data_IF_310903212810
#
_entry.id   IF_310903212810
#
_cell.length_a   1.000
_cell.length_b   1.000
_cell.length_c   1.000
_cell.angle_alpha   90.00
_cell.angle_beta   90.00
_cell.angle_gamma   90.00
#
_symmetry.space_group_name_H-M   'P 1'
#
loop_
_entity.id
_entity.type
_entity.pdbx_description
1 polymer ?
#
# COMPACT_ATOMS: atom_id res chain seq x y z
N UNK A 1 7.26 -7.41 20.27
CA UNK A 1 6.22 -7.65 19.25
C UNK A 1 5.27 -6.99 19.68
N UNK A 2 4.00 -6.29 18.64
CA UNK A 2 3.00 -5.80 18.84
C UNK A 2 1.74 -6.98 18.39
N UNK A 3 0.95 -7.82 19.48
CA UNK A 3 -0.06 -8.37 18.79
C UNK A 3 -1.12 -8.46 18.81
N UNK A 4 -2.05 -8.15 17.74
CA UNK A 4 -3.78 -7.90 17.59
C UNK A 4 -4.27 -8.49 18.48
N UNK A 5 -5.18 -8.24 19.19
CA UNK A 5 -5.95 -8.92 19.74
C UNK A 5 -7.74 -8.47 19.56
N UNK A 6 -8.51 -9.35 18.85
CA UNK A 6 -9.30 -9.10 18.47
C UNK A 6 -10.63 -8.98 19.15
N UNK A 7 -10.58 -9.36 20.42
CA UNK A 7 -11.66 -8.55 21.58
C UNK A 7 -11.63 -7.08 22.00
N UNK A 8 -10.38 -6.00 21.76
CA UNK A 8 -10.46 -5.60 22.21
C UNK A 8 -10.52 -4.14 20.80
N UNK A 9 -11.03 -4.92 19.69
CA UNK A 9 -11.95 -4.28 18.42
C UNK A 9 -12.93 -3.50 19.42
N UNK A 10 -13.05 -2.44 19.09
CA UNK A 10 -14.39 -0.94 19.57
C UNK A 10 -15.74 -1.56 19.19
N UNK A 11 -16.68 -1.99 19.38
CA UNK A 11 -17.86 -2.19 19.76
C UNK A 11 -18.78 -1.65 18.13
N UNK A 12 -19.12 -1.91 17.56
CA UNK A 12 -19.35 -1.78 16.35
C UNK A 12 -20.22 -0.71 15.88
N UNK A 13 -21.21 -0.61 16.91
CA UNK A 13 -22.37 0.18 16.43
C UNK A 13 -21.67 1.84 16.83
N UNK A 14 -20.92 1.61 18.37
CA UNK A 14 -20.44 3.16 18.50
C UNK A 14 -19.35 3.45 17.72
N UNK A 15 -18.31 2.58 17.36
CA UNK A 15 -17.72 2.44 15.93
C UNK A 15 -18.12 3.40 14.77
N UNK A 16 -19.21 2.64 13.76
CA UNK A 16 -19.70 3.37 12.97
C UNK A 16 -20.57 4.74 13.36
N UNK A 17 -20.50 5.11 14.50
CA UNK A 17 -21.54 6.24 14.71
C UNK A 17 -20.44 7.26 14.67
N UNK A 18 -19.14 6.81 14.95
CA UNK A 18 -17.99 7.78 15.81
C UNK A 18 -17.52 8.15 13.65
N UNK A 19 -18.04 7.13 13.00
CA UNK A 19 -17.28 7.45 11.52
C UNK A 19 -18.38 8.19 10.92
N UNK A 20 -19.22 8.88 12.10
CA UNK A 20 -20.11 10.00 11.00
C UNK A 20 -21.22 8.95 10.41
N UNK A 21 -22.01 7.62 10.39
CA UNK A 21 -22.38 7.01 10.08
C UNK A 21 -23.78 6.53 10.83
N UNK A 22 -25.04 6.92 10.07
CA UNK A 22 -26.03 6.97 11.10
C UNK A 22 -26.60 5.44 10.88
N UNK A 23 -27.24 4.91 12.04
CA UNK A 23 -27.86 3.35 11.60
C UNK A 23 -28.97 3.27 12.07
N UNK A 24 -30.02 2.92 11.20
CA UNK A 24 -30.92 2.63 10.97
C UNK A 24 -31.83 1.11 10.69
N UNK A 25 -32.99 0.65 11.31
CA UNK A 25 -33.33 -0.72 10.90
C UNK A 25 -33.36 -1.47 12.33
N UNK A 26 -34.55 -2.40 12.70
CA UNK A 26 -34.49 -3.61 13.71
C UNK A 26 -33.48 -4.50 13.63
N UNK A 27 -32.90 -5.19 14.45
CA UNK A 27 -32.16 -6.21 14.60
C UNK A 27 -31.02 -6.41 14.34
N UNK A 28 -30.13 -7.20 14.30
CA UNK A 28 -28.58 -7.30 13.93
C UNK A 28 -28.12 -6.30 13.00
N UNK A 29 -28.57 -6.64 11.41
CA UNK A 29 -28.16 -5.74 10.45
C UNK A 29 -29.17 -4.45 10.71
N UNK A 30 -28.12 -3.56 10.86
CA UNK A 30 -28.57 -1.91 10.42
C UNK A 30 -28.35 -1.44 8.81
N UNK A 31 -29.13 -0.69 8.46
CA UNK A 31 -28.87 -0.02 7.27
C UNK A 31 -28.36 1.54 7.71
N UNK A 32 -27.57 1.84 6.54
CA UNK A 32 -26.65 2.81 6.40
C UNK A 32 -26.45 3.58 5.51
N UNK A 33 -25.87 5.03 5.23
CA UNK A 33 -24.78 5.33 3.66
C UNK A 33 -23.86 4.66 3.76
N UNK A 34 -23.44 4.70 2.17
CA UNK A 34 -21.96 4.08 2.20
C UNK A 34 -21.06 5.21 2.11
N UNK A 35 -19.93 4.87 2.41
CA UNK A 35 -19.08 5.92 2.41
C UNK A 35 -18.12 6.02 1.64
N UNK A 36 -17.89 4.77 0.93
CA UNK A 36 -17.05 4.38 0.00
C UNK A 36 -17.52 5.25 -1.35
N UNK A 37 -18.68 4.80 -1.76
CA UNK A 37 -19.75 5.86 -2.72
C UNK A 37 -20.36 6.50 -2.93
N UNK A 38 -20.40 7.11 -1.54
CA UNK A 38 -21.68 8.26 -1.24
C UNK A 38 -23.34 7.96 -1.60
N UNK A 39 -23.84 6.84 -1.54
CA UNK A 39 -24.62 6.24 -1.57
C UNK A 39 -25.64 6.52 -0.17
N UNK A 40 -26.81 6.77 -0.04
CA UNK A 40 -27.86 7.14 1.47
C UNK A 40 -28.11 5.44 2.17
N UNK A 41 -28.69 4.97 1.22
CA UNK A 41 -28.91 3.50 2.11
C UNK A 41 -28.69 2.51 1.50
N UNK A 42 -27.35 2.20 1.01
CA UNK A 42 -26.89 1.32 0.20
C UNK A 42 -26.19 -0.12 0.85
N UNK A 43 -25.64 0.49 2.30
CA UNK A 43 -24.83 -0.05 3.49
C UNK A 43 -25.34 -0.90 4.43
N UNK A 44 -25.33 -1.89 4.49
CA UNK A 44 -25.41 -2.68 5.74
C UNK A 44 -24.35 -3.01 6.67
N UNK A 45 -24.83 -3.13 8.05
CA UNK A 45 -23.47 -3.58 8.93
C UNK A 45 -24.10 -4.12 10.08
N UNK A 46 -23.55 -5.00 10.40
CA UNK A 46 -23.67 -6.00 11.79
C UNK A 46 -23.59 -5.40 13.24
N UNK A 47 -24.51 -5.34 13.85
CA UNK A 47 -24.24 -4.69 15.07
C UNK A 47 -23.54 -5.70 16.29
N UNK A 48 -23.33 -6.62 15.63
CA UNK A 48 -22.40 -7.60 16.71
C UNK A 48 -21.32 -7.99 16.29
N UNK A 49 -20.99 -8.40 14.54
CA UNK A 49 -19.64 -8.85 14.46
C UNK A 49 -19.12 -7.74 13.38
N UNK A 50 -19.72 -6.36 13.15
CA UNK A 50 -18.99 -5.29 12.56
C UNK A 50 -18.84 -5.58 11.18
N UNK A 51 -19.51 -6.56 10.76
CA UNK A 51 -19.45 -7.05 9.68
C UNK A 51 -20.00 -6.19 8.51
N UNK A 52 -19.41 -5.55 7.18
CA UNK A 52 -20.39 -5.02 6.71
C UNK A 52 -20.36 -5.09 4.53
N UNK A 53 -21.65 -4.95 4.23
CA UNK A 53 -21.51 -5.20 2.74
C UNK A 53 -22.32 -3.69 2.24
N UNK A 54 -21.85 -3.46 0.80
CA UNK A 54 -22.67 -2.20 0.26
C UNK A 54 -23.45 -3.36 -0.67
N UNK A 55 -24.65 -2.85 -1.10
CA UNK A 55 -25.06 -4.02 -2.12
C UNK A 55 -25.26 -3.30 -3.35
N UNK A 56 -24.17 -1.86 -3.46
CA UNK A 56 -24.40 -1.04 -4.39
C UNK A 56 -23.23 -1.30 -5.02
N UNK A 57 -22.03 -0.95 -4.79
CA UNK A 57 -20.75 -1.11 -4.92
C UNK A 57 -20.02 -2.36 -4.69
N UNK A 58 -20.51 -3.38 -3.99
CA UNK A 58 -19.85 -4.44 -3.66
C UNK A 58 -18.93 -4.49 -2.40
N UNK A 59 -18.60 -3.16 -1.64
CA UNK A 59 -17.48 -3.66 -0.90
C UNK A 59 -18.25 -3.92 0.73
N UNK A 60 -17.18 -4.90 0.99
CA UNK A 60 -17.30 -5.58 2.33
C UNK A 60 -16.13 -5.90 3.07
N UNK A 61 -16.88 -6.22 4.19
CA UNK A 61 -15.72 -6.79 5.23
C UNK A 61 -16.49 -7.88 6.49
N UNK A 62 -15.33 -8.55 7.33
CA UNK A 62 -16.05 -9.39 8.36
C UNK A 62 -15.98 -8.43 9.80
N UNK A 63 -15.71 -7.26 9.98
CA UNK A 63 -15.62 -6.62 10.59
C UNK A 63 -15.08 -5.01 10.43
N UNK A 64 -15.24 -4.21 11.91
CA UNK A 64 -15.08 -3.27 12.02
C UNK A 64 -13.47 -2.70 11.18
N UNK A 65 -12.70 -3.55 12.01
CA UNK A 65 -10.84 -3.31 11.25
C UNK A 65 -10.98 -3.67 9.54
N UNK A 66 -11.48 -4.44 9.24
CA UNK A 66 -11.50 -4.86 7.74
C UNK A 66 -12.37 -3.20 7.29
N UNK A 67 -13.28 -2.69 7.91
CA UNK A 67 -14.10 -1.23 6.94
C UNK A 67 -12.72 -0.16 7.41
N UNK A 68 -12.66 0.07 8.08
CA UNK A 68 -11.52 1.08 8.87
C UNK A 68 -9.98 0.66 7.86
N UNK A 69 -9.71 -0.76 7.27
CA UNK A 69 -8.58 -0.46 6.50
C UNK A 69 -8.99 -0.11 5.25
N UNK A 70 -10.21 -0.85 4.75
CA UNK A 70 -10.48 -0.38 3.11
C UNK A 70 -10.94 1.50 3.26
N UNK A 71 -11.18 2.07 4.41
CA UNK A 71 -11.73 3.16 4.29
C UNK A 71 -10.25 4.07 4.29
N UNK A 72 -9.32 4.13 4.89
CA UNK A 72 -7.90 4.71 5.53
C UNK A 72 -7.04 4.25 4.49
N UNK A 73 -7.40 3.15 3.40
CA UNK A 73 -6.14 2.65 2.57
C UNK A 73 -5.09 2.48 3.65
N UNK A 74 -5.41 1.63 4.47
CA UNK A 74 -4.30 1.04 5.43
C UNK A 74 -3.96 -0.33 5.66
N UNK A 75 -2.48 -0.50 6.08
CA UNK A 75 -2.22 -2.10 6.49
C UNK A 75 -3.11 -2.66 8.06
N UNK A 76 -2.94 -3.61 7.53
CA UNK A 76 -4.00 -4.55 8.47
C UNK A 76 -3.26 -4.13 10.72
N UNK A 77 -1.60 -4.15 10.18
CA UNK A 77 -1.29 -4.01 11.74
C UNK A 77 -1.78 -2.39 12.14
N UNK A 78 -1.20 -1.25 11.45
CA UNK A 78 -1.76 -0.03 11.33
C UNK A 78 -3.12 0.31 11.74
N UNK A 79 -4.26 0.10 10.97
CA UNK A 79 -5.54 -0.48 11.55
C UNK A 79 -5.97 -0.97 13.00
N UNK A 80 -5.33 -1.70 13.22
CA UNK A 80 -5.50 -3.00 14.65
C UNK A 80 -4.67 -1.70 15.53
N UNK A 81 -3.95 -0.68 15.16
CA UNK A 81 -3.30 -0.02 16.48
C UNK A 81 -4.21 1.19 16.57
N UNK A 82 -4.75 2.28 14.83
CA UNK A 82 -5.14 3.16 15.25
C UNK A 82 -6.99 2.87 15.97
N UNK A 83 -7.30 1.30 16.22
CA UNK A 83 -8.20 0.95 16.86
C UNK A 83 -8.01 0.41 18.03
N UNK A 84 -6.89 0.98 18.34
CA UNK A 84 -6.33 0.07 19.74
C UNK A 84 -6.43 -1.15 20.21
N UNK A 85 -6.45 -2.33 18.70
CA UNK A 85 -6.78 -3.63 19.05
C UNK A 85 -5.16 -3.97 19.06
N UNK A 86 -4.45 -3.42 19.62
CA UNK A 86 -3.16 -4.04 19.77
C UNK A 86 -2.34 -3.84 21.15
N UNK A 87 -1.97 -5.08 21.74
CA UNK A 87 -1.21 -5.15 22.44
C UNK A 87 0.48 -5.05 22.70
N UNK A 88 1.52 -4.17 23.38
CA UNK A 88 2.64 -4.17 23.13
C UNK A 88 3.50 -4.97 24.35
N UNK A 89 3.92 -6.34 24.18
CA UNK A 89 4.86 -6.95 25.04
C UNK A 89 6.12 -6.02 25.37
N UNK A 90 6.23 -4.90 25.61
CA UNK A 90 7.48 -4.75 26.22
C UNK A 90 8.42 -4.15 25.25
N UNK A 91 8.14 -4.03 23.98
CA UNK A 91 9.52 -3.74 22.80
C UNK A 91 9.29 -2.52 22.15
N UNK A 92 10.08 -1.73 22.22
CA UNK A 92 10.41 -0.59 21.34
C UNK A 92 10.10 -0.80 20.15
N UNK A 93 9.08 -0.22 19.27
CA UNK A 93 8.73 0.09 17.96
C UNK A 93 9.56 0.31 17.35
N UNK A 94 10.63 -0.88 16.18
CA UNK A 94 11.36 -0.48 14.87
C UNK A 94 10.54 0.25 13.95
N UNK A 95 11.14 1.29 13.78
CA UNK A 95 10.32 2.74 12.40
C UNK A 95 10.32 1.82 11.05
N UNK A 96 8.86 2.21 11.30
CA UNK A 96 8.10 1.63 9.60
C UNK A 96 8.91 1.75 8.81
N UNK A 97 9.43 1.57 7.80
CA UNK A 97 9.91 0.94 6.44
C UNK A 97 9.66 1.99 5.34
N UNK A 98 9.47 3.06 4.93
CA UNK A 98 9.05 3.67 4.39
C UNK A 98 8.88 3.29 2.55
N UNK A 99 7.97 2.64 2.04
CA UNK A 99 7.47 2.12 0.89
C UNK A 99 8.49 2.11 0.13
N UNK A 100 9.51 1.90 0.06
CA UNK A 100 10.18 1.39 -1.35
C UNK A 100 9.73 1.32 -2.47
N UNK A 101 10.53 1.36 -4.07
CA UNK A 101 9.61 0.29 -4.84
C UNK A 101 9.99 -0.76 -4.95
N UNK A 102 8.75 -1.93 -5.12
CA UNK A 102 9.02 -3.21 -5.15
C UNK A 102 10.53 -3.58 -6.14
N UNK A 103 11.38 -4.55 -5.71
CA UNK A 103 12.37 -5.27 -6.42
C UNK A 103 12.36 -5.04 -8.09
N UNK A 104 11.38 -5.50 -8.23
CA UNK A 104 11.15 -5.71 -9.85
C UNK A 104 10.63 -3.98 -10.87
N UNK A 105 10.02 -3.11 -10.17
CA UNK A 105 10.06 -1.85 -10.09
C UNK A 105 11.01 -1.22 -9.97
N UNK A 106 12.19 -1.47 -9.20
CA UNK A 106 13.83 -0.55 -8.70
C UNK A 106 14.94 -1.09 -9.85
N UNK A 107 14.20 -2.33 -10.44
CA UNK A 107 15.16 -3.69 -11.63
C UNK A 107 15.06 -2.18 -12.94
N UNK A 108 13.63 -2.35 -13.13
CA UNK A 108 12.99 -2.16 -14.57
C UNK A 108 13.68 -0.19 -14.54
N UNK A 109 13.33 0.73 -13.46
CA UNK A 109 14.04 1.71 -13.30
C UNK A 109 15.05 2.07 -13.69
N UNK A 110 16.17 1.38 -12.80
CA UNK A 110 17.55 1.47 -12.75
C UNK A 110 17.82 0.73 -14.63
N UNK A 111 17.28 -0.22 -15.13
CA UNK A 111 17.67 -0.68 -16.17
C UNK A 111 17.37 0.61 -17.24
N UNK A 112 16.17 1.51 -17.60
CA UNK A 112 15.74 2.40 -18.06
C UNK A 112 16.73 3.89 -18.35
N UNK A 113 16.96 3.75 -17.35
CA UNK A 113 18.51 4.97 -16.76
C UNK A 113 19.79 4.91 -16.65
N UNK A 114 19.87 3.49 -17.14
CA UNK A 114 21.63 3.11 -17.26
C UNK A 114 21.38 2.93 -18.48
N UNK A 115 20.36 2.71 -19.66
CA UNK A 115 20.26 2.89 -21.02
C UNK A 115 20.64 4.05 -21.62
N UNK A 116 19.99 5.12 -21.14
CA UNK A 116 19.97 6.69 -21.31
C UNK A 116 21.54 6.97 -21.15
N UNK A 117 22.00 6.51 -20.13
CA UNK A 117 23.27 7.25 -19.75
C UNK A 117 23.91 6.11 -20.62
N UNK A 118 24.03 4.95 -21.11
CA UNK A 118 25.10 4.41 -22.09
C UNK A 118 25.09 5.24 -23.19
N UNK A 119 24.09 5.38 -23.46
CA UNK A 119 23.77 5.91 -24.86
C UNK A 119 24.21 7.41 -25.16
N UNK A 120 23.95 8.62 -23.76
CA UNK A 120 24.70 9.58 -24.12
C UNK A 120 26.43 9.65 -24.00
N UNK A 121 26.94 8.73 -23.13
CA UNK A 121 28.34 8.58 -22.76
C UNK A 121 28.68 7.80 -24.38
N UNK A 122 27.67 7.25 -25.09
CA UNK A 122 28.81 6.74 -26.41
C UNK A 122 28.63 8.02 -27.44
N UNK A 123 27.25 9.16 -27.44
CA UNK A 123 27.05 9.79 -28.25
C UNK A 123 28.59 10.72 -27.81
N UNK A 124 28.74 11.35 -26.47
CA UNK A 124 29.98 12.23 -26.06
C UNK A 124 31.14 11.40 -25.89
N UNK A 125 31.28 10.18 -26.32
CA UNK A 125 32.84 9.78 -25.73
C UNK A 125 33.97 10.47 -26.93
N UNK A 126 33.72 11.08 -28.01
CA UNK A 126 34.99 11.54 -28.68
C UNK A 126 35.19 13.02 -27.71
N UNK A 127 34.38 14.00 -27.02
CA UNK A 127 34.44 14.79 -26.35
C UNK A 127 35.66 14.66 -24.69
N UNK A 128 36.03 13.06 -24.48
CA UNK A 128 36.76 12.73 -23.69
C UNK A 128 37.82 13.11 -24.06
N UNK A 129 38.83 13.79 -23.67
CA UNK A 129 40.37 14.24 -24.14
C UNK A 129 41.26 13.25 -23.94
N UNK A 130 40.98 12.53 -22.65
CA UNK A 130 41.53 11.31 -22.62
C UNK A 130 41.64 9.99 -23.35
N UNK A 131 42.00 9.64 -23.63
CA UNK A 131 42.34 8.05 -24.66
C UNK A 131 42.01 6.70 -23.80
N UNK A 132 42.72 7.19 -22.27
CA UNK A 132 42.10 6.20 -21.66
C UNK A 132 40.84 5.85 -21.01
N UNK A 133 40.37 7.11 -20.61
CA UNK A 133 39.18 7.50 -20.10
C UNK A 133 37.61 7.32 -21.21
N UNK A 134 38.10 7.48 -22.41
CA UNK A 134 37.29 7.13 -23.40
C UNK A 134 37.31 5.94 -23.85
N UNK A 135 38.12 5.07 -24.02
CA UNK A 135 38.09 3.68 -23.81
C UNK A 135 37.22 2.95 -22.96
N UNK A 136 37.47 3.40 -21.10
CA UNK A 136 36.47 3.26 -20.18
C UNK A 136 35.47 3.27 -20.42
N UNK A 137 35.05 4.90 -21.06
CA UNK A 137 33.84 5.04 -21.11
C UNK A 137 32.95 3.96 -22.07
N UNK A 138 33.57 3.93 -22.93
CA UNK A 138 33.09 3.34 -24.13
C UNK A 138 32.45 1.56 -23.71
N UNK A 139 33.83 1.16 -22.42
CA UNK A 139 33.40 -0.62 -22.68
C UNK A 139 32.42 -0.73 -21.40
N UNK A 140 32.27 0.51 -20.36
CA UNK A 140 31.59 0.63 -19.42
C UNK A 140 30.12 0.68 -19.93
N UNK A 141 29.91 1.62 -20.98
CA UNK A 141 28.60 1.84 -21.93
C UNK A 141 28.17 -0.01 -22.67
N UNK A 142 29.23 -0.28 -23.29
CA UNK A 142 28.72 -1.77 -23.50
C UNK A 142 28.28 -2.92 -22.95
N UNK A 143 29.22 -3.34 -21.85
CA UNK A 143 28.80 -3.37 -20.47
C UNK A 143 27.05 -3.53 -20.58
N UNK A 144 27.18 -2.09 -19.97
CA UNK A 144 25.23 -1.64 -19.66
C UNK A 144 24.28 -2.00 -21.02
N UNK A 145 24.69 -2.05 -22.00
CA UNK A 145 23.89 -2.62 -23.22
C UNK A 145 24.05 -4.10 -23.16
N UNK A 146 25.05 -5.17 -22.93
CA UNK A 146 24.84 -6.23 -23.17
C UNK A 146 23.92 -7.15 -21.68
N UNK A 147 24.28 -6.34 -20.82
CA UNK A 147 23.39 -6.62 -19.52
C UNK A 147 21.90 -5.96 -19.58
N UNK A 148 21.45 -5.26 -20.54
CA UNK A 148 20.07 -4.60 -20.77
C UNK A 148 19.53 -5.97 -21.48
N UNK A 149 20.24 -6.26 -22.87
CA UNK A 149 20.16 -7.50 -23.31
C UNK A 149 19.60 -8.80 -23.20
N UNK A 150 20.42 -9.26 -21.99
CA UNK A 150 20.00 -10.84 -21.29
C UNK A 150 18.86 -9.94 -20.13
N UNK A 151 18.60 -9.13 -19.70
CA UNK A 151 17.88 -8.95 -18.83
C UNK A 151 16.19 -8.86 -19.22
N UNK A 152 15.96 -8.73 -20.52
CA UNK A 152 15.21 -8.44 -21.26
C UNK A 152 14.63 -9.92 -22.10
N UNK A 153 14.65 -10.83 -21.60
CA UNK A 153 14.30 -11.86 -22.20
C UNK A 153 13.92 -12.99 -20.61
#
# INVERSE_FOLDING_TARGET
>A
MKRFVRDMLPDPIRFYEAEGLQLTGPGKWKTTRCPFHGGSDSMRVNSESGAFKCMACEVHGGDVLSFYMQRQSIDFLDAAEALGATVSDGAVPSPARKATLSAPAALALLQSEAWLIACTALSTAEAVKDQADRLRLIEAARTIQNIMQEAGT
#
